data_IF_213283890344
#
_entry.id   IF_213283890344
#
_cell.length_a   1.000
_cell.length_b   1.000
_cell.length_c   1.000
_cell.angle_alpha   90.00
_cell.angle_beta   90.00
_cell.angle_gamma   90.00
#
_symmetry.space_group_name_H-M   'P 1'
#
loop_
_entity.id
_entity.type
_entity.pdbx_description
1 polymer ?
#
# COMPACT_ATOMS: atom_id res chain seq x y z
N UNK A 1 -9.35 5.85 -4.60
CA UNK A 1 -8.63 6.74 -5.77
C UNK A 1 -7.55 5.96 -6.25
N UNK A 2 -6.76 4.74 -5.02
CA UNK A 2 -5.51 3.95 -5.19
C UNK A 2 -6.07 3.30 -6.71
N UNK A 3 -7.15 2.44 -6.30
CA UNK A 3 -7.62 1.70 -7.65
C UNK A 3 -7.41 2.55 -9.25
N UNK A 4 -7.91 3.50 -9.07
CA UNK A 4 -7.65 4.64 -10.50
C UNK A 4 -6.52 4.59 -10.81
N UNK A 5 -5.23 4.94 -9.85
CA UNK A 5 -4.12 5.15 -9.84
C UNK A 5 -3.58 3.98 -10.86
N UNK A 6 -3.62 2.42 -9.57
CA UNK A 6 -2.94 1.16 -10.51
C UNK A 6 -3.41 1.24 -12.36
N UNK A 7 -4.87 1.45 -12.43
CA UNK A 7 -5.36 1.09 -13.50
C UNK A 7 -4.55 2.25 -14.12
N UNK A 8 -4.30 3.36 -13.82
CA UNK A 8 -3.66 4.38 -14.88
C UNK A 8 -2.23 4.29 -15.22
N UNK A 9 -1.20 3.81 -14.57
CA UNK A 9 -0.22 3.41 -14.44
C UNK A 9 0.04 2.17 -15.37
N UNK A 10 -1.01 1.22 -15.08
CA UNK A 10 -0.74 -0.01 -16.47
C UNK A 10 -0.88 0.23 -17.47
N UNK A 11 -1.91 0.90 -17.18
CA UNK A 11 -2.47 1.71 -19.75
C UNK A 11 -1.24 2.76 -19.76
N UNK A 12 -0.16 3.35 -18.69
CA UNK A 12 0.61 3.89 -19.27
C UNK A 12 2.06 2.96 -19.38
N UNK A 13 2.11 1.77 -19.23
CA UNK A 13 3.05 1.16 -19.32
C UNK A 13 2.93 0.56 -21.16
N UNK A 14 1.27 0.02 -21.27
CA UNK A 14 0.71 -0.60 -22.23
C UNK A 14 0.92 0.47 -23.39
N UNK A 15 0.21 1.22 -23.26
CA UNK A 15 1.02 2.96 -24.23
C UNK A 15 2.15 2.72 -24.48
N UNK A 16 3.33 2.80 -23.40
CA UNK A 16 5.20 2.59 -23.65
C UNK A 16 5.37 1.59 -24.40
N UNK A 17 4.59 0.23 -24.28
CA UNK A 17 5.04 -0.90 -25.25
C UNK A 17 4.74 -0.71 -26.60
N UNK A 18 3.16 -0.15 -26.97
CA UNK A 18 2.77 0.13 -28.20
C UNK A 18 3.36 1.41 -28.94
N UNK A 19 4.25 2.23 -27.94
CA UNK A 19 4.80 3.28 -28.96
C UNK A 19 3.29 4.89 -29.05
N UNK A 20 2.65 4.95 -28.64
CA UNK A 20 1.60 5.55 -28.67
C UNK A 20 1.72 6.83 -27.56
N UNK A 21 2.59 7.29 -27.89
CA UNK A 21 3.09 8.48 -27.48
C UNK A 21 2.43 9.85 -26.60
N UNK A 22 1.29 10.31 -27.27
CA UNK A 22 -0.02 10.88 -26.96
C UNK A 22 -0.25 10.39 -25.85
N UNK A 23 -0.86 8.89 -25.67
CA UNK A 23 -1.56 8.49 -24.55
C UNK A 23 -0.78 8.36 -23.30
N UNK A 24 1.11 8.09 -23.42
CA UNK A 24 2.14 8.06 -22.34
C UNK A 24 1.82 8.98 -21.98
N UNK A 25 1.71 10.29 -22.63
CA UNK A 25 1.95 11.83 -21.81
C UNK A 25 0.35 12.12 -21.24
N UNK A 26 -0.84 11.75 -21.49
CA UNK A 26 -2.27 11.55 -21.04
C UNK A 26 -2.70 10.88 -19.70
N UNK A 27 -2.13 9.83 -19.70
CA UNK A 27 -1.94 8.94 -18.82
C UNK A 27 -0.78 8.99 -17.42
N UNK A 28 0.19 9.60 -17.86
CA UNK A 28 1.41 10.20 -17.04
C UNK A 28 0.55 11.27 -15.78
N UNK A 29 -0.26 12.54 -16.53
CA UNK A 29 -0.58 13.43 -15.94
C UNK A 29 -1.84 13.17 -15.46
N UNK A 30 -2.78 11.86 -15.75
CA UNK A 30 -3.69 11.37 -14.77
C UNK A 30 -3.44 10.76 -13.75
N UNK A 31 -2.18 10.05 -13.63
CA UNK A 31 -1.61 9.30 -12.89
C UNK A 31 -0.96 10.38 -11.76
N UNK A 32 0.04 11.64 -11.83
CA UNK A 32 0.56 12.84 -10.75
C UNK A 32 -0.82 13.11 -10.41
N UNK A 33 -1.92 13.00 -11.55
CA UNK A 33 -2.88 14.47 -10.68
C UNK A 33 -3.76 13.11 -9.49
N UNK A 34 -4.21 12.15 -9.82
CA UNK A 34 -4.49 10.97 -9.05
C UNK A 34 -3.57 10.67 -7.58
N UNK A 35 -2.07 10.79 -8.14
CA UNK A 35 -1.12 10.20 -7.04
C UNK A 35 -1.24 11.64 -6.18
N UNK A 36 -1.44 13.06 -6.65
CA UNK A 36 -1.83 14.60 -5.55
C UNK A 36 -3.14 14.36 -4.89
N UNK A 37 -3.59 13.83 -5.14
CA UNK A 37 -5.49 13.58 -4.59
C UNK A 37 -5.20 12.54 -3.49
N UNK A 38 -4.23 11.51 -3.64
CA UNK A 38 -3.93 10.09 -2.69
C UNK A 38 -3.12 10.95 -1.70
N UNK A 39 -2.33 11.99 -1.53
CA UNK A 39 -1.06 12.66 -1.13
C UNK A 39 -2.05 13.69 -0.03
N UNK A 40 -2.74 14.20 -0.69
CA UNK A 40 -3.74 15.38 -0.06
C UNK A 40 -4.40 14.20 0.80
N UNK A 41 -5.18 13.25 0.78
CA UNK A 41 -5.92 12.59 1.27
C UNK A 41 -5.54 11.96 2.52
N UNK A 42 -3.79 12.11 2.14
CA UNK A 42 -2.67 11.49 3.19
C UNK A 42 -2.66 12.70 4.31
N UNK A 43 -2.84 14.05 3.93
CA UNK A 43 -2.69 14.86 4.71
C UNK A 43 -3.61 15.84 5.67
N UNK A 44 -4.38 15.38 5.55
CA UNK A 44 -5.83 15.87 6.55
C UNK A 44 -5.49 14.94 8.22
N UNK A 45 -4.43 15.43 8.60
CA UNK A 45 -4.46 14.91 10.18
C UNK A 45 -2.83 14.76 10.40
N UNK A 46 -2.02 15.02 11.71
CA UNK A 46 -1.43 14.74 12.28
C UNK A 46 -0.92 13.60 12.31
N UNK A 47 -2.30 12.59 12.30
CA UNK A 47 -2.48 11.29 13.18
C UNK A 47 -2.46 10.15 11.99
N UNK A 48 -3.10 10.76 10.85
CA UNK A 48 -3.07 9.36 9.51
C UNK A 48 -1.63 9.16 9.49
N UNK A 49 -0.58 8.07 9.70
CA UNK A 49 0.52 7.87 9.16
C UNK A 49 -0.25 7.05 7.88
N UNK A 50 -1.00 6.25 8.09
CA UNK A 50 -1.04 5.31 7.01
C UNK A 50 -2.77 5.35 6.12
N UNK A 51 -3.17 4.81 5.34
CA UNK A 51 -3.94 4.97 4.42
C UNK A 51 -5.22 4.28 5.07
N UNK A 52 -6.12 5.41 5.37
CA UNK A 52 -7.70 4.33 5.45
C UNK A 52 -8.66 4.69 4.34
N UNK A 53 -9.58 3.64 4.73
CA UNK A 53 -11.16 3.61 3.83
C UNK A 53 -11.88 4.72 4.76
N UNK A 54 -13.13 5.12 4.07
CA UNK A 54 -13.97 6.32 4.35
C UNK A 54 -15.02 5.88 3.89
N UNK A 55 -15.85 5.75 5.54
CA UNK A 55 -17.20 4.98 5.45
C UNK A 55 -17.99 6.61 5.35
N UNK A 56 -18.71 6.29 4.21
CA UNK A 56 -19.31 7.62 3.37
C UNK A 56 -21.14 7.96 3.92
N UNK A 57 -21.33 7.09 5.00
CA UNK A 57 -22.59 6.64 5.54
C UNK A 57 -22.10 7.53 6.67
N UNK A 58 -21.27 7.34 7.57
CA UNK A 58 -20.40 7.34 9.07
C UNK A 58 -19.82 8.44 9.07
N UNK A 59 -19.35 9.12 7.55
CA UNK A 59 -18.69 10.35 7.42
C UNK A 59 -16.95 10.41 8.24
N UNK A 60 -16.85 8.99 8.72
CA UNK A 60 -15.18 8.82 9.29
C UNK A 60 -14.26 8.41 8.43
N UNK A 61 -12.98 7.92 8.77
CA UNK A 61 -11.82 7.02 8.38
C UNK A 61 -12.31 6.21 9.38
N UNK A 62 -12.36 5.05 8.37
CA UNK A 62 -12.35 3.44 8.90
C UNK A 62 -10.69 3.08 8.79
N UNK A 63 -9.77 2.76 9.95
CA UNK A 63 -8.84 2.08 9.75
C UNK A 63 -8.38 1.07 10.61
N UNK A 64 -8.35 0.01 9.73
CA UNK A 64 -8.40 -1.22 9.78
C UNK A 64 -6.43 -1.94 8.92
N UNK A 65 -5.78 -1.98 9.76
CA UNK A 65 -3.99 -2.25 9.87
C UNK A 65 -4.25 -3.66 9.43
N UNK A 66 -3.75 -3.73 8.46
CA UNK A 66 -3.70 -5.35 7.45
C UNK A 66 -3.94 -4.75 5.83
N UNK A 67 -4.00 -5.73 4.93
CA UNK A 67 -3.58 -5.93 3.73
C UNK A 67 -4.22 -4.53 2.71
N UNK A 68 -5.50 -3.75 2.98
CA UNK A 68 -5.67 -2.82 2.29
C UNK A 68 -5.14 -1.43 2.63
N UNK A 69 -5.08 -1.42 4.05
CA UNK A 69 -3.47 0.07 4.31
C UNK A 69 -2.27 -0.51 3.85
N UNK A 70 -1.64 -1.54 3.37
CA UNK A 70 -0.74 -1.98 2.50
C UNK A 70 -0.27 -1.40 1.34
N UNK A 71 -1.56 -1.95 0.23
CA UNK A 71 -1.72 -1.23 -0.94
C UNK A 71 -0.50 -0.29 -1.80
N UNK A 72 -0.56 1.38 -1.10
CA UNK A 72 0.38 1.86 -1.29
C UNK A 72 1.72 1.42 -1.52
N UNK A 73 2.26 0.87 -0.03
CA UNK A 73 3.48 -0.04 -0.14
C UNK A 73 3.71 -1.58 -1.59
N UNK A 74 2.45 -2.31 -1.44
CA UNK A 74 2.27 -3.48 -2.05
C UNK A 74 2.45 -2.93 -3.89
N UNK A 75 1.67 -1.95 -4.00
CA UNK A 75 1.55 -1.14 -5.58
C UNK A 75 3.12 -0.61 -5.96
N UNK A 76 4.45 -0.32 -4.64
CA UNK A 76 5.22 0.68 -5.36
C UNK A 76 4.76 2.22 -5.35
N UNK A 77 3.65 2.68 -5.01
CA UNK A 77 2.83 3.81 -5.01
C UNK A 77 3.94 5.33 -4.35
N UNK A 78 4.22 4.53 -2.99
CA UNK A 78 4.91 5.95 -2.47
C UNK A 78 6.35 6.04 -2.49
N UNK A 79 6.61 7.53 -2.26
CA UNK A 79 8.24 7.62 -2.83
C UNK A 79 9.29 6.83 -1.71
N UNK A 80 10.24 6.50 -1.84
CA UNK A 80 11.15 5.97 -0.75
C UNK A 80 11.48 6.52 0.26
N UNK A 81 11.48 7.77 0.08
CA UNK A 81 11.51 8.90 1.39
C UNK A 81 10.51 9.62 2.21
N UNK A 82 9.59 8.43 1.82
CA UNK A 82 8.09 8.95 2.37
C UNK A 82 8.03 7.87 3.57
N UNK A 83 7.72 8.68 4.75
CA UNK A 83 7.88 8.18 6.36
C UNK A 83 6.73 7.40 6.32
N UNK A 84 5.70 7.21 5.87
CA UNK A 84 4.27 6.24 5.37
C UNK A 84 5.33 4.97 5.17
N UNK A 85 6.03 5.12 4.39
CA UNK A 85 6.93 3.58 4.31
C UNK A 85 7.45 2.89 4.95
N UNK A 86 8.19 3.82 6.43
CA UNK A 86 8.80 2.97 7.17
C UNK A 86 7.94 2.75 8.51
N UNK A 87 6.44 3.32 8.92
CA UNK A 87 5.43 3.37 9.18
C UNK A 87 4.67 1.71 8.61
N UNK A 88 4.94 1.85 7.68
CA UNK A 88 4.18 0.48 7.42
C UNK A 88 5.24 -0.84 7.35
N UNK A 89 6.40 -0.14 7.07
CA UNK A 89 7.52 -1.24 7.38
C UNK A 89 7.24 -2.07 8.95
N UNK A 90 7.87 -1.11 9.29
CA UNK A 90 7.04 -1.06 11.34
C UNK A 90 5.90 -2.03 11.78
N UNK A 91 4.72 -2.15 10.72
CA UNK A 91 3.61 -2.70 10.80
C UNK A 91 4.01 -4.08 10.50
N UNK A 92 4.42 -4.38 9.17
CA UNK A 92 5.03 -5.42 8.74
C UNK A 92 6.02 -6.15 9.43
N UNK A 93 6.43 -5.42 10.17
CA UNK A 93 7.85 -6.41 11.66
C UNK A 93 7.14 -7.08 12.64
N UNK A 94 6.23 -6.12 13.12
CA UNK A 94 5.54 -6.38 14.34
C UNK A 94 4.76 -7.37 14.43
N UNK A 95 4.99 -8.33 15.12
CA UNK A 95 4.16 -9.99 15.73
C UNK A 95 2.88 -9.78 16.02
N UNK A 96 3.17 -8.76 17.02
CA UNK A 96 1.71 -8.34 17.48
C UNK A 96 0.97 -7.49 16.52
N UNK A 97 0.82 -7.49 15.48
CA UNK A 97 0.52 -6.49 14.24
C UNK A 97 0.04 -7.43 12.90
N UNK A 98 1.00 -7.33 12.58
CA UNK A 98 1.03 -8.35 10.97
C UNK A 98 1.74 -9.05 10.54
N UNK A 99 3.15 -9.03 11.44
CA UNK A 99 4.13 -10.56 11.31
C UNK A 99 3.75 -12.23 12.08
N UNK A 100 3.90 -12.66 10.85
CA UNK A 100 3.75 -14.24 11.81
C UNK A 100 4.40 -15.07 10.83
N UNK A 101 4.39 -16.34 11.83
CA UNK A 101 6.24 -17.33 11.03
C UNK A 101 5.29 -17.76 9.83
N UNK A 102 3.77 -17.65 9.75
CA UNK A 102 3.65 -17.93 8.03
C UNK A 102 3.74 -16.82 7.19
N UNK A 103 3.74 -15.81 7.39
CA UNK A 103 4.08 -14.27 6.59
C UNK A 103 2.97 -13.42 7.13
N UNK A 104 2.60 -12.59 6.26
CA UNK A 104 1.89 -10.83 6.97
C UNK A 104 0.73 -11.58 6.70
N UNK A 105 -0.53 -11.52 7.67
CA UNK A 105 -1.35 -11.92 8.27
C UNK A 105 -2.57 -10.36 7.26
N UNK A 106 -3.75 -11.10 7.09
CA UNK A 106 -4.71 -9.75 6.31
C UNK A 106 -5.02 -9.34 7.08
N UNK A 107 -5.51 -9.11 8.60
CA UNK A 107 -5.75 -7.80 9.13
C UNK A 107 -5.12 -8.32 11.06
N UNK A 108 -4.63 -6.99 11.39
CA UNK A 108 -3.67 -7.25 12.41
C UNK A 108 -4.06 -7.97 13.48
N UNK A 109 -3.20 -8.81 14.09
CA UNK A 109 -3.84 -9.32 15.50
C UNK A 109 -4.48 -8.26 16.70
N UNK A 110 -4.31 -7.20 16.40
CA UNK A 110 -4.71 -6.06 17.53
C UNK A 110 -6.13 -5.55 17.15
N UNK A 111 -6.66 -6.16 16.17
CA UNK A 111 -8.00 -5.40 15.26
C UNK A 111 -9.10 -6.33 16.10
N UNK A 112 -9.91 -5.52 16.44
CA UNK A 112 -10.75 -6.09 16.67
C UNK A 112 -11.75 -7.38 16.09
N UNK A 113 -11.76 -7.23 14.92
CA UNK A 113 -12.29 -7.85 13.86
C UNK A 113 -11.26 -9.12 13.67
N UNK A 114 -10.25 -9.07 14.62
CA UNK A 114 -9.09 -10.44 14.15
C UNK A 114 -9.88 -11.87 14.36
N UNK A 115 -9.62 -12.76 13.91
CA UNK A 115 -10.27 -14.31 13.64
C UNK A 115 -11.99 -14.22 13.73
N UNK A 116 -12.56 -13.14 13.44
CA UNK A 116 -14.19 -13.16 13.78
C UNK A 116 -14.88 -13.03 12.27
N UNK A 117 -15.94 -12.84 11.83
CA UNK A 117 -16.75 -13.70 10.79
C UNK A 117 -16.23 -14.91 10.19
N UNK A 118 -16.18 -15.01 8.75
CA UNK A 118 -15.89 -16.40 8.29
C UNK A 118 -14.69 -16.62 8.36
N UNK A 119 -13.74 -15.96 9.01
CA UNK A 119 -12.11 -15.63 9.01
C UNK A 119 -11.32 -15.90 7.70
N UNK A 120 -12.08 -15.29 6.77
CA UNK A 120 -11.33 -15.24 5.06
C UNK A 120 -10.19 -14.31 5.34
N UNK A 121 -10.54 -13.02 5.34
CA UNK A 121 -9.90 -11.71 5.16
C UNK A 121 -9.31 -11.20 6.90
N UNK A 122 -10.25 -11.40 7.87
CA UNK A 122 -9.89 -11.13 9.40
C UNK A 122 -8.46 -11.89 10.23
N UNK A 123 -7.81 -12.17 9.48
CA UNK A 123 -6.56 -12.84 9.80
C UNK A 123 -5.75 -13.86 9.52
N UNK A 124 -6.37 -14.52 8.23
CA UNK A 124 -5.11 -16.18 7.73
C UNK A 124 -4.12 -14.86 6.31
N UNK A 125 -2.66 -15.54 6.42
CA UNK A 125 -2.02 -15.30 5.90
C UNK A 125 -2.48 -15.56 3.90
N UNK A 126 -2.68 -14.61 3.11
CA UNK A 126 -2.85 -14.91 1.45
C UNK A 126 -1.50 -14.54 0.45
N UNK A 127 -1.29 -16.07 -0.02
CA UNK A 127 -0.04 -15.74 -0.58
C UNK A 127 0.31 -14.80 -1.87
N UNK A 128 -0.92 -14.69 -2.56
CA UNK A 128 -0.87 -13.90 -3.25
C UNK A 128 -0.56 -12.56 -3.18
N UNK A 129 -1.30 -12.08 -1.78
CA UNK A 129 -1.14 -10.53 -1.48
C UNK A 129 0.95 -10.59 -0.73
N UNK A 130 1.01 -11.42 -0.07
CA UNK A 130 2.48 -11.65 0.22
C UNK A 130 3.65 -11.55 -1.23
N UNK A 131 3.46 -12.38 -2.05
CA UNK A 131 4.15 -12.38 -3.20
C UNK A 131 4.22 -10.57 -3.59
N UNK A 132 2.87 -9.96 -3.70
CA UNK A 132 3.17 -8.74 -4.41
C UNK A 132 3.71 -8.04 -3.28
N UNK A 133 3.87 -7.54 -1.64
CA UNK A 133 4.26 -6.88 -1.04
C UNK A 133 5.99 -7.55 -1.06
N UNK A 134 6.26 -9.12 -1.20
CA UNK A 134 7.93 -9.18 -1.65
C UNK A 134 8.55 -8.44 -3.23
N UNK A 135 7.41 -8.54 -4.02
CA UNK A 135 7.83 -7.81 -4.92
C UNK A 135 8.13 -6.27 -5.20
N UNK A 136 7.23 -6.01 -4.32
CA UNK A 136 7.28 -4.21 -4.56
C UNK A 136 8.78 -3.85 -3.30
N UNK A 137 9.09 -4.81 -2.57
CA UNK A 137 10.38 -4.71 -1.39
C UNK A 137 11.45 -4.85 -2.41
N UNK A 138 11.16 -6.02 -3.22
CA UNK A 138 12.72 -6.94 -4.26
C UNK A 138 12.71 -5.53 -5.35
N UNK A 139 11.56 -4.77 -5.70
CA UNK A 139 12.07 -4.35 -7.10
C UNK A 139 12.39 -2.40 -6.75
N UNK A 140 11.88 -2.37 -5.54
CA UNK A 140 11.54 -1.22 -5.49
C UNK A 140 12.38 -0.48 -3.90
N UNK A 141 11.70 -0.95 -2.80
CA UNK A 141 12.10 -0.39 -1.39
C UNK A 141 13.31 -0.86 -0.23
N UNK A 142 13.59 -2.22 -0.62
CA UNK A 142 14.88 -2.79 -0.42
C UNK A 142 16.12 -2.48 -1.39
N UNK A 143 16.07 -1.99 -2.84
CA UNK A 143 16.78 -1.87 -3.96
C UNK A 143 17.36 -0.07 -3.84
N UNK A 144 16.49 0.67 -4.32
CA UNK A 144 16.48 1.92 -4.19
C UNK A 144 17.10 2.41 -2.87
N UNK A 145 17.95 3.97 -2.90
CA UNK A 145 18.18 5.06 -1.84
C UNK A 145 17.01 5.23 -1.34
N UNK A 146 16.84 5.12 0.35
CA UNK A 146 16.23 6.01 0.61
C UNK A 146 16.37 5.49 1.81
N UNK A 147 15.63 6.64 3.28
CA UNK A 147 15.88 6.43 4.54
C UNK A 147 15.57 5.15 4.91
N UNK A 148 14.51 4.25 4.16
CA UNK A 148 14.08 2.78 4.69
C UNK A 148 14.34 1.72 4.19
N UNK A 149 15.52 1.82 3.17
CA UNK A 149 15.92 0.95 2.42
C UNK A 149 16.96 -0.15 3.84
N UNK A 150 17.33 0.26 4.50
CA UNK A 150 17.77 -1.07 5.36
C UNK A 150 16.65 -1.63 5.92
N UNK A 151 15.58 -1.19 6.82
CA UNK A 151 14.56 -1.59 7.15
C UNK A 151 13.96 -2.64 5.82
N UNK A 152 13.62 -2.32 5.19
CA UNK A 152 12.96 -2.77 3.97
C UNK A 152 13.69 -4.13 3.17
N UNK A 153 15.03 -3.95 3.88
CA UNK A 153 15.83 -5.49 3.89
C UNK A 153 15.62 -6.60 4.90
N UNK A 154 15.48 -6.01 5.78
CA UNK A 154 15.09 -6.59 7.15
C UNK A 154 13.59 -7.18 6.99
N UNK A 155 12.67 -7.12 6.70
CA UNK A 155 11.39 -7.42 6.47
C UNK A 155 11.07 -8.67 5.36
#
# INVERSE_FOLDING_TARGET
VLERLAVTLSRMSLAKVNEFGNKVVAYRDRANHLRGSLNSAFADGETARVLCDYDGAQQRAVCHEGYVMLFPLILGILPEDSSRVGDLLAMISDPKRLNSTAGIRSLSAHDLYYGKGDKYWTGPVWIPINYLLLGSLHSKYARNPGPFLLLAREV
#
